data_IF_487653439526
#
_entry.id   IF_487653439526
#
_cell.length_a   1.000
_cell.length_b   1.000
_cell.length_c   1.000
_cell.angle_alpha   90.00
_cell.angle_beta   90.00
_cell.angle_gamma   90.00
#
_symmetry.space_group_name_H-M   'P 1'
#
loop_
_entity.id
_entity.type
_entity.pdbx_description
1 polymer ?
#
# COMPACT_ATOMS: atom_id res chain seq x y z
N UNK A 1 31.85 31.59 47.99
CA UNK A 1 32.64 32.91 48.33
C UNK A 1 32.37 33.32 50.03
N UNK A 2 33.59 33.66 50.57
CA UNK A 2 32.95 34.50 52.12
C UNK A 2 34.05 35.53 52.05
N UNK A 3 33.28 36.29 52.57
CA UNK A 3 34.05 38.20 52.52
C UNK A 3 34.44 37.92 54.27
N UNK A 4 35.82 38.30 54.39
CA UNK A 4 36.39 38.84 55.81
C UNK A 4 36.36 39.83 55.71
N UNK A 5 35.87 40.88 56.88
CA UNK A 5 35.83 42.19 57.05
C UNK A 5 36.56 42.27 58.20
N UNK A 6 37.07 44.36 58.67
CA UNK A 6 37.44 44.38 59.89
C UNK A 6 36.43 45.48 60.68
N UNK A 7 35.88 44.94 61.88
CA UNK A 7 35.04 45.80 62.09
C UNK A 7 35.66 47.61 62.66
N UNK A 8 36.87 47.80 62.49
CA UNK A 8 37.60 49.01 62.95
C UNK A 8 37.21 50.27 61.93
N UNK A 9 37.43 51.46 62.30
CA UNK A 9 36.58 52.38 61.46
C UNK A 9 38.00 52.88 60.52
N UNK A 10 39.35 52.44 60.81
CA UNK A 10 40.27 53.00 59.66
C UNK A 10 40.44 51.66 58.42
N UNK A 11 39.57 50.50 58.65
CA UNK A 11 39.06 49.86 57.47
C UNK A 11 37.72 49.76 56.84
N UNK A 12 37.03 50.69 57.24
CA UNK A 12 35.92 50.91 56.50
C UNK A 12 35.69 50.89 54.61
N UNK A 13 36.43 51.82 54.52
CA UNK A 13 36.37 51.76 53.11
C UNK A 13 36.68 50.52 52.70
N UNK A 14 38.00 49.51 52.36
CA UNK A 14 38.55 48.55 52.19
C UNK A 14 36.68 47.68 52.05
N UNK A 15 36.65 47.41 53.95
CA UNK A 15 35.68 46.73 54.17
C UNK A 15 33.97 47.24 53.14
N UNK A 16 33.87 48.17 52.71
CA UNK A 16 32.76 48.41 51.67
C UNK A 16 33.60 47.72 50.70
N UNK A 17 34.20 48.01 50.16
CA UNK A 17 34.90 47.60 49.12
C UNK A 17 34.84 45.89 48.58
N UNK A 18 35.16 44.90 49.75
CA UNK A 18 35.12 43.71 50.05
C UNK A 18 33.47 43.59 49.91
N UNK A 19 32.48 43.95 50.69
CA UNK A 19 31.10 43.57 50.53
C UNK A 19 30.36 44.51 49.48
N UNK A 20 31.29 45.03 48.83
CA UNK A 20 30.63 45.49 46.91
C UNK A 20 31.06 44.55 46.03
N UNK A 21 32.35 43.56 46.44
CA UNK A 21 32.74 43.08 45.28
C UNK A 21 31.80 41.30 45.64
N UNK A 22 31.49 41.29 47.30
CA UNK A 22 30.57 39.94 47.50
C UNK A 22 29.14 39.77 47.12
N UNK A 23 28.36 41.34 46.97
CA UNK A 23 27.28 41.39 46.63
C UNK A 23 27.40 40.94 44.96
N UNK A 24 28.05 41.94 44.29
CA UNK A 24 28.46 41.00 42.59
C UNK A 24 28.67 39.84 42.59
N UNK A 25 29.93 38.92 43.24
CA UNK A 25 29.47 37.56 43.68
C UNK A 25 28.59 37.02 43.78
N UNK A 26 27.31 37.62 44.80
CA UNK A 26 25.97 36.78 44.88
C UNK A 26 25.90 36.42 43.57
N UNK A 27 25.50 38.04 42.54
CA UNK A 27 24.61 37.48 41.39
C UNK A 27 25.41 36.36 40.24
N UNK A 28 26.47 35.75 40.66
CA UNK A 28 27.06 34.94 39.45
C UNK A 28 26.31 33.49 39.84
N UNK A 29 25.51 33.45 38.30
CA UNK A 29 25.09 32.14 38.25
C UNK A 29 25.46 31.14 37.60
N UNK A 30 26.15 29.96 38.08
CA UNK A 30 27.08 28.75 37.99
C UNK A 30 25.68 28.17 37.20
N UNK A 31 25.90 26.75 36.26
CA UNK A 31 25.46 25.76 36.01
C UNK A 31 26.40 24.42 35.78
N UNK A 32 26.11 24.20 37.77
CA UNK A 32 26.74 22.93 38.13
C UNK A 32 26.44 22.15 37.05
N UNK A 33 27.45 21.00 36.53
CA UNK A 33 27.06 19.90 35.59
C UNK A 33 27.87 18.87 36.38
N UNK A 34 27.01 18.32 36.30
CA UNK A 34 27.84 16.88 36.90
C UNK A 34 29.46 16.27 36.14
N UNK A 35 30.04 16.47 36.58
CA UNK A 35 31.59 15.97 35.60
C UNK A 35 31.68 14.10 36.00
N UNK A 36 30.94 13.50 35.06
CA UNK A 36 30.92 12.48 34.32
C UNK A 36 31.99 12.02 33.32
N UNK A 37 32.68 11.22 33.04
CA UNK A 37 33.82 11.13 32.54
C UNK A 37 32.66 10.57 31.23
N UNK A 38 33.08 11.46 29.74
CA UNK A 38 32.62 11.49 28.63
C UNK A 38 31.79 9.92 28.37
N UNK A 39 33.00 9.21 28.16
CA UNK A 39 33.48 7.91 27.96
C UNK A 39 32.60 6.83 28.89
N UNK A 40 32.46 7.04 29.74
CA UNK A 40 31.29 6.20 30.62
C UNK A 40 30.09 6.32 30.95
N UNK A 41 29.24 7.81 30.32
CA UNK A 41 28.38 8.31 30.25
C UNK A 41 28.18 8.10 29.17
N UNK A 42 28.93 8.12 27.79
CA UNK A 42 28.54 7.30 26.43
C UNK A 42 28.11 5.66 26.71
N UNK A 43 29.68 5.21 27.35
CA UNK A 43 28.62 3.36 26.98
C UNK A 43 27.98 3.30 28.13
N UNK A 44 27.10 4.16 28.92
CA UNK A 44 25.97 3.54 29.58
C UNK A 44 25.16 3.82 28.74
N UNK A 45 25.24 5.15 28.12
CA UNK A 45 23.79 5.40 26.82
C UNK A 45 23.75 4.01 25.73
N UNK A 46 24.73 3.97 25.64
CA UNK A 46 24.89 2.27 24.83
C UNK A 46 24.65 1.38 25.27
N UNK A 47 24.91 0.90 26.56
CA UNK A 47 23.83 -0.29 27.50
C UNK A 47 22.41 -0.29 27.18
N UNK A 48 21.98 1.46 27.69
CA UNK A 48 20.88 1.28 27.78
C UNK A 48 19.92 0.96 26.70
N UNK A 49 20.58 1.69 25.09
CA UNK A 49 19.98 1.34 23.96
C UNK A 49 20.29 0.03 24.32
N UNK A 50 21.41 -0.60 23.85
CA UNK A 50 21.39 -1.94 23.53
C UNK A 50 20.13 -3.18 24.59
N UNK A 51 20.01 -2.94 25.77
CA UNK A 51 19.26 -3.27 26.52
C UNK A 51 17.25 -2.74 25.75
N UNK A 52 17.30 -1.63 25.99
CA UNK A 52 15.68 -1.40 24.97
C UNK A 52 15.64 -2.06 23.79
N UNK A 53 16.47 -2.21 22.50
CA UNK A 53 16.38 -3.21 21.84
C UNK A 53 16.40 -4.09 21.62
N UNK A 54 17.30 -4.76 22.89
CA UNK A 54 16.74 -6.20 23.29
C UNK A 54 15.57 -6.97 23.55
N UNK A 55 15.12 -5.58 25.00
CA UNK A 55 13.53 -5.62 24.88
C UNK A 55 12.58 -5.63 23.89
N UNK A 56 12.83 -5.23 22.96
CA UNK A 56 11.90 -4.54 22.06
C UNK A 56 12.03 -5.74 21.07
N UNK A 57 13.27 -6.71 21.43
CA UNK A 57 13.41 -7.84 20.34
C UNK A 57 12.74 -9.18 20.74
N UNK A 58 12.64 -9.14 21.96
CA UNK A 58 12.07 -10.55 22.96
C UNK A 58 10.66 -10.02 22.66
N UNK A 59 10.15 -8.90 23.20
CA UNK A 59 8.86 -8.61 22.98
C UNK A 59 8.08 -9.09 21.36
N UNK A 60 8.82 -8.40 20.38
CA UNK A 60 8.18 -9.13 19.35
C UNK A 60 8.39 -10.38 19.00
N UNK A 61 9.35 -11.11 19.34
CA UNK A 61 9.18 -12.77 19.59
C UNK A 61 8.89 -13.43 20.35
N UNK A 62 8.11 -12.71 21.70
CA UNK A 62 7.39 -13.32 22.83
C UNK A 62 6.01 -12.87 22.31
N UNK A 63 5.37 -11.35 21.43
CA UNK A 63 4.31 -11.22 21.06
C UNK A 63 3.97 -11.56 19.72
N UNK A 64 4.09 -13.52 19.82
CA UNK A 64 4.24 -14.23 18.06
C UNK A 64 2.73 -13.49 17.56
N UNK A 65 2.48 -12.87 16.37
CA UNK A 65 1.65 -13.54 15.85
C UNK A 65 2.04 -14.52 14.94
N UNK A 66 1.80 -15.68 15.64
CA UNK A 66 1.94 -17.09 15.76
C UNK A 66 2.50 -17.05 14.38
N UNK A 67 3.94 -18.11 14.27
CA UNK A 67 4.65 -18.59 13.24
C UNK A 67 3.35 -19.18 12.52
N UNK A 68 2.46 -19.96 13.54
CA UNK A 68 1.77 -21.27 12.73
C UNK A 68 0.56 -20.10 12.46
N UNK A 69 0.24 -19.40 12.53
CA UNK A 69 -1.05 -17.66 12.36
C UNK A 69 -0.04 -17.58 11.16
N UNK A 70 1.08 -17.13 10.68
CA UNK A 70 1.60 -16.96 9.37
C UNK A 70 1.16 -18.28 8.34
N UNK A 71 1.79 -19.39 9.05
CA UNK A 71 1.65 -20.49 7.93
C UNK A 71 0.34 -20.86 7.39
N UNK A 72 -0.68 -20.83 8.46
CA UNK A 72 -2.50 -21.18 8.53
C UNK A 72 -2.79 -20.29 7.00
N UNK A 73 -2.17 -18.72 7.62
CA UNK A 73 -3.11 -17.91 6.52
C UNK A 73 -2.59 -17.93 4.83
N UNK A 74 -0.94 -18.77 5.04
CA UNK A 74 -0.52 -18.93 3.70
C UNK A 74 -1.12 -19.76 3.26
N UNK A 75 -1.51 -21.03 3.79
CA UNK A 75 -2.26 -22.33 3.31
C UNK A 75 -3.32 -22.10 3.07
N UNK A 76 -3.85 -20.96 3.58
CA UNK A 76 -5.48 -20.56 3.22
C UNK A 76 -5.19 -19.27 1.93
N UNK A 77 -4.53 -18.65 1.83
CA UNK A 77 -3.99 -17.83 0.84
C UNK A 77 -3.74 -18.73 -0.19
N UNK A 78 -3.11 -20.33 -0.54
CA UNK A 78 -2.82 -21.22 -1.60
C UNK A 78 -4.16 -21.51 -2.04
N UNK A 79 -5.04 -22.41 -1.49
CA UNK A 79 -6.16 -22.80 -1.64
C UNK A 79 -7.19 -21.81 -1.72
N UNK A 80 -7.27 -20.68 -1.82
CA UNK A 80 -8.27 -19.22 -2.16
C UNK A 80 -7.89 -19.06 -3.57
N UNK A 81 -6.66 -19.06 -3.72
CA UNK A 81 -5.76 -18.77 -5.26
C UNK A 81 -6.28 -20.06 -6.66
N UNK A 82 -6.26 -21.21 -5.51
CA UNK A 82 -6.55 -22.38 -6.19
C UNK A 82 -7.87 -22.52 -6.61
N UNK A 83 -8.98 -22.00 -5.59
CA UNK A 83 -10.18 -22.25 -5.73
C UNK A 83 -10.40 -20.89 -6.82
N UNK A 84 -10.16 -19.54 -6.95
CA UNK A 84 -10.30 -18.99 -7.76
C UNK A 84 -9.70 -18.80 -9.37
N UNK A 85 -8.63 -19.85 -9.53
CA UNK A 85 -8.46 -20.08 -10.67
C UNK A 85 -9.31 -20.80 -11.41
N UNK A 86 -9.69 -21.88 -10.50
CA UNK A 86 -11.10 -23.23 -11.07
C UNK A 86 -12.10 -21.87 -11.56
N UNK A 87 -12.78 -21.28 -10.88
CA UNK A 87 -13.91 -20.82 -10.61
C UNK A 87 -13.99 -19.73 -12.41
N UNK A 88 -12.38 -19.14 -12.34
CA UNK A 88 -11.61 -18.37 -13.41
C UNK A 88 -12.40 -19.23 -14.38
N UNK A 89 -11.89 -20.16 -14.75
CA UNK A 89 -11.71 -20.85 -15.71
C UNK A 89 -13.08 -21.64 -16.06
N UNK A 90 -13.60 -21.76 -15.32
CA UNK A 90 -15.07 -22.15 -15.63
C UNK A 90 -16.01 -21.41 -16.28
N UNK A 91 -15.92 -20.17 -15.94
CA UNK A 91 -16.40 -18.61 -15.91
C UNK A 91 -16.13 -18.38 -17.39
N UNK A 92 -14.77 -18.56 -17.94
CA UNK A 92 -13.96 -18.31 -19.21
C UNK A 92 -14.51 -19.76 -20.43
N UNK A 93 -14.80 -20.90 -19.94
CA UNK A 93 -15.21 -21.94 -20.38
C UNK A 93 -16.62 -21.35 -21.38
N UNK A 94 -18.01 -21.29 -20.22
CA UNK A 94 -18.92 -20.74 -20.22
C UNK A 94 -19.39 -19.77 -21.29
N UNK A 95 -18.16 -18.38 -20.78
CA UNK A 95 -18.27 -17.50 -21.86
C UNK A 95 -17.92 -18.06 -23.44
N UNK A 96 -16.24 -18.90 -23.74
CA UNK A 96 -16.54 -19.68 -25.07
C UNK A 96 -17.26 -19.77 -25.62
N UNK A 97 -18.28 -21.13 -24.80
CA UNK A 97 -18.89 -22.00 -25.37
C UNK A 97 -20.21 -20.88 -25.44
N UNK A 98 -21.07 -19.71 -25.08
CA UNK A 98 -21.65 -19.14 -25.35
C UNK A 98 -21.27 -18.38 -26.54
N UNK A 99 -20.29 -17.57 -26.97
CA UNK A 99 -19.98 -17.33 -28.37
C UNK A 99 -19.54 -18.33 -29.01
N UNK A 100 -19.53 -19.19 -28.84
CA UNK A 100 -19.19 -20.37 -30.36
C UNK A 100 -20.95 -20.92 -30.32
N UNK A 101 -21.74 -21.09 -29.19
CA UNK A 101 -23.46 -20.89 -29.52
C UNK A 101 -23.88 -19.68 -30.56
N UNK A 102 -23.40 -18.59 -29.81
CA UNK A 102 -24.13 -17.39 -30.55
C UNK A 102 -23.41 -17.19 -32.31
N UNK A 103 -22.21 -17.15 -32.49
CA UNK A 103 -21.17 -17.42 -33.63
C UNK A 103 -22.30 -18.83 -34.79
N UNK A 104 -22.41 -19.89 -33.99
CA UNK A 104 -23.42 -20.61 -35.09
C UNK A 104 -25.03 -20.02 -35.19
N UNK A 105 -25.11 -19.16 -34.19
CA UNK A 105 -27.17 -18.72 -34.52
C UNK A 105 -26.74 -17.72 -35.75
N UNK A 106 -25.51 -16.97 -35.63
CA UNK A 106 -25.29 -15.74 -36.22
C UNK A 106 -25.38 -16.64 -37.97
N UNK A 107 -24.02 -17.43 -37.90
CA UNK A 107 -23.94 -18.03 -39.51
C UNK A 107 -25.54 -18.62 -39.98
N UNK A 108 -25.93 -19.53 -39.00
CA UNK A 108 -27.36 -20.23 -39.57
C UNK A 108 -28.58 -18.61 -39.94
N UNK A 109 -28.47 -17.50 -39.04
CA UNK A 109 -29.27 -16.69 -39.89
C UNK A 109 -28.94 -16.14 -41.29
N UNK A 110 -27.61 -15.86 -41.21
CA UNK A 110 -27.27 -15.51 -42.56
C UNK A 110 -27.71 -16.38 -43.68
N UNK A 111 -27.32 -17.56 -43.55
CA UNK A 111 -27.78 -18.57 -44.57
C UNK A 111 -29.49 -18.67 -44.50
N UNK A 112 -29.98 -18.42 -43.95
CA UNK A 112 -31.54 -18.02 -44.01
C UNK A 112 -31.62 -17.17 -44.51
N UNK A 113 -30.98 -16.06 -44.61
CA UNK A 113 -31.03 -14.18 -45.06
C UNK A 113 -31.24 -14.51 -46.56
N UNK A 114 -30.06 -15.09 -46.82
CA UNK A 114 -29.63 -15.44 -48.54
C UNK A 114 -30.43 -16.42 -49.00
N UNK A 115 -31.02 -17.45 -48.39
CA UNK A 115 -32.01 -18.47 -48.89
C UNK A 115 -33.53 -17.51 -49.07
N UNK A 116 -34.07 -16.92 -48.21
CA UNK A 116 -34.91 -16.20 -48.44
C UNK A 116 -34.86 -14.97 -49.66
N UNK A 117 -33.37 -14.32 -49.92
CA UNK A 117 -33.41 -13.24 -50.83
C UNK A 117 -33.56 -14.57 -52.31
N UNK A 118 -33.11 -15.30 -52.19
CA UNK A 118 -32.60 -15.96 -53.34
C UNK A 118 -34.62 -16.55 -54.19
N UNK A 119 -34.86 -16.95 -52.96
CA UNK A 119 -36.55 -17.14 -52.94
C UNK A 119 -37.30 -15.60 -54.05
N UNK A 120 -36.91 -14.79 -53.32
CA UNK A 120 -37.86 -13.88 -53.63
C UNK A 120 -37.23 -13.21 -55.31
N UNK A 121 -36.06 -13.44 -55.50
CA UNK A 121 -35.82 -13.16 -56.80
C UNK A 121 -36.44 -14.57 -57.88
N UNK A 122 -36.10 -15.29 -57.50
CA UNK A 122 -37.08 -16.54 -58.49
C UNK A 122 -38.74 -15.90 -58.60
N UNK A 123 -39.23 -16.03 -57.65
CA UNK A 123 -40.44 -15.22 -57.54
C UNK A 123 -40.53 -13.49 -58.97
N UNK A 124 -39.61 -13.81 -58.64
CA UNK A 124 -39.65 -12.24 -59.64
C UNK A 124 -39.24 -12.56 -60.69
N UNK A 125 -39.11 -13.93 -61.12
CA UNK A 125 -38.94 -14.18 -62.92
C UNK A 125 -37.69 -14.11 -63.17
N UNK A 126 -36.91 -13.90 -62.48
CA UNK A 126 -35.08 -14.57 -62.43
C UNK A 126 -34.67 -16.02 -62.84
N UNK A 127 -33.78 -16.10 -63.56
CA UNK A 127 -33.67 -17.91 -64.30
C UNK A 127 -32.63 -18.21 -62.60
N UNK A 128 -32.85 -19.10 -62.44
CA UNK A 128 -31.84 -20.07 -60.95
C UNK A 128 -30.39 -19.84 -61.24
N UNK A 129 -30.09 -20.24 -62.84
CA UNK A 129 -28.74 -19.68 -63.29
C UNK A 129 -27.62 -19.00 -62.50
N UNK A 130 -29.04 -17.64 -62.88
CA UNK A 130 -28.43 -16.43 -62.62
C UNK A 130 -28.06 -15.73 -60.94
N UNK A 131 -28.80 -16.74 -60.01
CA UNK A 131 -28.57 -16.16 -58.74
C UNK A 131 -27.31 -16.82 -57.96
N UNK A 132 -26.40 -17.69 -58.58
CA UNK A 132 -25.47 -17.79 -57.34
C UNK A 132 -24.15 -16.96 -57.43
N UNK A 133 -23.97 -15.46 -57.43
CA UNK A 133 -23.55 -14.73 -57.25
C UNK A 133 -23.64 -13.58 -56.41
N UNK A 134 -25.13 -13.74 -55.88
CA UNK A 134 -26.19 -12.82 -55.02
C UNK A 134 -25.36 -12.84 -53.89
N UNK A 135 -24.33 -11.93 -52.84
CA UNK A 135 -25.08 -12.28 -51.52
C UNK A 135 -25.23 -10.47 -51.35
N UNK A 136 -26.75 -10.95 -50.53
CA UNK A 136 -27.31 -10.25 -49.61
C UNK A 136 -26.79 -9.68 -48.74
N UNK A 137 -25.36 -8.97 -47.66
CA UNK A 137 -24.65 -8.74 -47.41
C UNK A 137 -25.63 -7.17 -46.70
N UNK A 138 -26.76 -7.60 -45.37
CA UNK A 138 -26.78 -6.73 -44.71
C UNK A 138 -26.44 -6.75 -42.69
N UNK A 139 -25.70 -6.02 -42.47
CA UNK A 139 -24.42 -5.91 -41.71
C UNK A 139 -24.92 -6.14 -40.35
N UNK A 140 -24.97 -7.50 -39.76
CA UNK A 140 -24.89 -7.48 -38.52
C UNK A 140 -23.92 -7.30 -37.58
N UNK A 141 -23.71 -6.01 -36.92
CA UNK A 141 -22.34 -5.74 -36.04
C UNK A 141 -23.06 -5.66 -34.75
N UNK A 142 -22.29 -6.69 -33.71
CA UNK A 142 -23.12 -6.55 -32.41
C UNK A 142 -22.00 -5.90 -31.61
N UNK A 143 -22.07 -4.39 -31.65
CA UNK A 143 -21.94 -3.46 -30.96
C UNK A 143 -21.45 -4.30 -29.43
N UNK A 144 -20.77 -4.39 -29.12
CA UNK A 144 -19.84 -5.49 -27.72
C UNK A 144 -18.83 -4.06 -27.08
N UNK A 145 -19.92 -2.63 -27.39
CA UNK A 145 -19.19 -1.46 -26.54
C UNK A 145 -19.37 -1.04 -25.63
N UNK A 146 -20.45 -1.58 -24.65
CA UNK A 146 -20.99 -1.29 -23.31
C UNK A 146 -21.07 -2.17 -22.07
N UNK A 147 -20.16 -2.81 -21.71
CA UNK A 147 -20.10 -3.45 -20.62
C UNK A 147 -18.48 -3.21 -20.08
N UNK A 148 -18.21 -2.28 -20.19
CA UNK A 148 -16.95 -1.30 -19.20
C UNK A 148 -17.28 -0.24 -18.23
N UNK A 149 -18.23 0.00 -17.64
CA UNK A 149 -18.77 1.07 -16.71
C UNK A 149 -20.13 0.40 -16.11
N UNK A 150 -19.65 -0.31 -14.99
CA UNK A 150 -20.42 0.32 -14.06
C UNK A 150 -19.93 -0.79 -12.57
#
# INVERSE_FOLDING_TARGET
>A
MIACISPADSNAEESLNTLKYANKARNIQNKPIVNRDPMVAEMQRLRQQLESLQAELLCFRAGGSSLDDVHILKQKIAWLEASNSGLRQELQQARDGLQFCAQRVLDALIERDNLCHKVDLLRSGKAWEELNGVQGYQNYTVDDRNWSQT
#
